data_IF_121478707460
#
_entry.id   IF_121478707460
#
_cell.length_a   1.000
_cell.length_b   1.000
_cell.length_c   1.000
_cell.angle_alpha   90.00
_cell.angle_beta   90.00
_cell.angle_gamma   90.00
#
_symmetry.space_group_name_H-M   'P 1'
#
loop_
_entity.id
_entity.type
_entity.pdbx_description
1 polymer ?
#
# COMPACT_ATOMS: atom_id res chain seq x y z
N UNK A 1 43.35 -54.94 76.33
CA UNK A 1 41.82 -54.23 75.97
C UNK A 1 42.64 -53.13 74.42
N UNK A 2 41.80 -53.77 73.50
CA UNK A 2 41.59 -53.31 71.87
C UNK A 2 40.56 -51.85 71.81
N UNK A 3 41.59 -50.58 71.92
CA UNK A 3 40.26 -49.82 71.42
C UNK A 3 40.19 -49.46 69.97
N UNK A 4 39.10 -50.14 69.03
CA UNK A 4 38.68 -50.14 67.97
C UNK A 4 37.97 -48.32 67.61
N UNK A 5 38.81 -48.16 66.82
CA UNK A 5 38.76 -46.43 66.42
C UNK A 5 37.51 -46.81 65.23
N UNK A 6 36.49 -45.96 64.97
CA UNK A 6 35.20 -46.33 63.99
C UNK A 6 35.78 -44.78 63.24
N UNK A 7 36.11 -44.91 62.09
CA UNK A 7 36.47 -43.65 61.38
C UNK A 7 35.24 -43.59 60.31
N UNK A 8 34.51 -42.34 60.76
CA UNK A 8 33.28 -41.81 60.10
C UNK A 8 34.15 -40.88 58.74
N UNK A 9 33.74 -42.00 57.35
CA UNK A 9 33.59 -40.95 56.08
C UNK A 9 32.67 -40.49 55.88
N UNK A 10 32.84 -38.68 55.64
CA UNK A 10 31.79 -37.79 55.86
C UNK A 10 31.65 -37.69 54.02
N UNK A 11 30.63 -38.67 53.03
CA UNK A 11 30.92 -38.45 52.07
C UNK A 11 30.06 -36.82 51.11
N UNK A 12 31.04 -36.09 51.13
CA UNK A 12 30.09 -34.91 50.83
C UNK A 12 29.79 -35.04 49.44
N UNK A 13 28.28 -35.02 49.11
CA UNK A 13 28.22 -35.04 47.85
C UNK A 13 28.15 -33.62 47.34
N UNK A 14 28.58 -33.50 46.25
CA UNK A 14 28.37 -31.60 45.70
C UNK A 14 27.32 -31.76 44.50
N UNK A 15 26.26 -31.78 44.74
CA UNK A 15 25.27 -31.61 43.96
C UNK A 15 25.36 -30.44 42.91
N UNK A 16 26.06 -30.84 41.60
CA UNK A 16 26.08 -29.61 40.70
C UNK A 16 24.86 -29.36 40.24
N UNK A 17 24.27 -28.52 40.52
CA UNK A 17 23.33 -27.88 39.84
C UNK A 17 23.84 -26.89 38.69
N UNK A 18 23.96 -27.48 37.22
CA UNK A 18 24.05 -27.52 35.86
C UNK A 18 22.97 -26.84 36.02
N UNK A 19 22.78 -25.43 35.66
CA UNK A 19 21.59 -24.71 35.26
C UNK A 19 21.62 -24.72 33.95
N UNK A 20 21.24 -25.47 33.03
CA UNK A 20 20.85 -25.23 31.62
C UNK A 20 19.73 -24.36 31.62
N UNK A 21 20.56 -22.80 31.37
CA UNK A 21 19.58 -21.65 30.51
C UNK A 21 20.05 -21.43 29.61
N UNK A 22 19.10 -22.90 28.54
CA UNK A 22 19.06 -22.81 27.28
C UNK A 22 17.78 -21.54 27.00
N UNK A 23 18.71 -20.27 27.23
CA UNK A 23 18.35 -19.16 26.52
C UNK A 23 18.18 -19.39 25.10
N UNK A 24 17.09 -19.84 24.47
CA UNK A 24 16.79 -19.93 23.23
C UNK A 24 16.74 -17.88 22.95
N UNK A 25 18.01 -18.11 22.35
CA UNK A 25 17.78 -16.64 21.55
C UNK A 25 16.94 -16.27 20.89
N UNK A 26 15.98 -15.34 21.59
CA UNK A 26 15.26 -15.10 20.83
C UNK A 26 15.13 -14.25 19.68
N UNK A 27 14.98 -14.95 18.50
CA UNK A 27 15.01 -13.77 17.08
C UNK A 27 13.42 -12.84 17.31
N UNK A 28 14.64 -11.23 16.98
CA UNK A 28 13.92 -10.34 16.52
C UNK A 28 12.63 -10.46 15.57
N UNK A 29 11.63 -10.27 15.26
CA UNK A 29 11.01 -9.73 14.74
C UNK A 29 10.65 -8.93 14.01
N UNK A 30 10.38 -8.36 12.13
CA UNK A 30 9.88 -7.72 11.12
C UNK A 30 8.60 -7.65 10.83
N UNK A 31 7.75 -6.40 10.55
CA UNK A 31 6.91 -5.99 9.61
C UNK A 31 6.94 -5.29 9.08
N UNK A 32 5.90 -5.04 8.18
CA UNK A 32 5.55 -4.11 6.95
C UNK A 32 4.02 -3.60 7.01
N UNK A 33 4.24 -2.29 7.20
CA UNK A 33 2.69 -1.77 7.44
C UNK A 33 2.22 -1.38 5.87
N UNK A 34 0.91 -1.46 5.80
CA UNK A 34 0.23 -0.80 4.25
C UNK A 34 0.60 0.90 4.09
N UNK A 35 0.63 0.89 2.95
CA UNK A 35 0.94 3.08 3.00
C UNK A 35 0.11 3.41 1.60
N UNK A 36 -0.31 4.26 1.97
CA UNK A 36 -0.65 5.30 1.05
C UNK A 36 0.47 5.99 0.10
N UNK A 37 0.46 6.27 -0.94
CA UNK A 37 1.25 7.74 -1.83
C UNK A 37 0.56 8.10 -2.52
N UNK A 38 0.63 9.47 -3.17
CA UNK A 38 0.23 9.89 -4.06
C UNK A 38 1.16 9.75 -5.20
N UNK A 39 0.41 9.56 -6.78
CA UNK A 39 1.12 8.89 -8.04
C UNK A 39 1.95 10.41 -8.58
N UNK A 40 1.54 11.00 -8.14
CA UNK A 40 1.96 12.68 -8.81
C UNK A 40 2.46 12.07 -10.43
N UNK A 41 2.74 13.74 -11.02
CA UNK A 41 2.74 13.72 -12.51
C UNK A 41 4.18 13.44 -13.04
N UNK A 42 4.90 12.81 -12.61
CA UNK A 42 6.26 12.69 -12.99
C UNK A 42 6.98 11.70 -11.75
N UNK A 43 8.04 10.68 -12.22
CA UNK A 43 8.33 10.01 -11.52
C UNK A 43 9.51 10.40 -10.25
N UNK A 44 8.47 9.29 -9.05
CA UNK A 44 9.15 9.90 -7.59
C UNK A 44 9.28 8.58 -6.61
N UNK A 45 9.99 8.74 -5.61
CA UNK A 45 10.35 7.53 -5.05
C UNK A 45 9.40 7.35 -3.82
N UNK A 46 8.88 5.83 -3.42
CA UNK A 46 8.62 5.71 -1.61
C UNK A 46 9.64 5.18 -1.26
N UNK A 47 10.29 5.84 -0.22
CA UNK A 47 10.33 5.28 0.64
C UNK A 47 9.57 4.50 1.86
N UNK A 48 10.27 3.03 1.98
CA UNK A 48 9.75 2.05 2.78
C UNK A 48 10.50 2.03 3.72
N UNK A 49 10.34 1.78 5.57
CA UNK A 49 11.18 1.90 6.10
C UNK A 49 10.76 0.35 6.76
N UNK A 50 11.68 -0.30 7.58
CA UNK A 50 11.35 -1.88 7.97
C UNK A 50 12.04 -1.34 9.52
N UNK A 51 11.50 -1.92 10.46
CA UNK A 51 11.48 -1.78 11.91
C UNK A 51 11.69 -3.37 12.59
N UNK A 52 12.65 -3.59 13.20
CA UNK A 52 12.84 -4.49 14.31
C UNK A 52 11.91 -4.53 15.48
N UNK A 53 11.23 -5.39 16.43
CA UNK A 53 11.07 -5.24 17.57
C UNK A 53 12.50 -4.78 18.69
N UNK A 54 13.95 -5.33 18.43
CA UNK A 54 14.71 -4.60 19.48
C UNK A 54 15.91 -5.16 18.40
N UNK A 55 17.00 -4.48 18.81
CA UNK A 55 17.98 -4.51 17.70
C UNK A 55 19.55 -6.03 18.23
N UNK A 56 20.00 -6.30 17.64
CA UNK A 56 20.62 -7.70 17.91
C UNK A 56 22.67 -7.26 17.54
N UNK A 57 23.31 -8.31 18.55
CA UNK A 57 24.43 -7.96 18.10
C UNK A 57 25.25 -8.48 16.55
N UNK A 58 24.53 -9.44 15.75
CA UNK A 58 24.95 -9.98 14.85
C UNK A 58 23.57 -9.40 13.50
N UNK A 59 24.32 -9.61 12.32
CA UNK A 59 23.12 -9.60 10.64
C UNK A 59 22.44 -10.19 10.51
N UNK A 60 21.37 -9.89 10.38
CA UNK A 60 20.09 -10.05 9.81
C UNK A 60 19.89 -9.65 8.44
N UNK A 61 19.06 -10.57 7.31
CA UNK A 61 18.65 -9.93 6.35
C UNK A 61 17.11 -10.22 5.97
N UNK A 62 16.34 -9.92 5.27
CA UNK A 62 15.39 -10.28 4.52
C UNK A 62 15.06 -9.80 3.05
N UNK A 63 14.63 -10.52 1.98
CA UNK A 63 14.30 -9.98 0.73
C UNK A 63 12.95 -9.48 1.02
N UNK A 64 13.36 -8.65 0.05
CA UNK A 64 11.58 -7.41 -0.41
C UNK A 64 11.51 -7.35 -1.63
N UNK A 65 10.02 -7.72 -1.93
CA UNK A 65 9.75 -7.78 -3.33
C UNK A 65 8.48 -7.30 -3.51
N UNK A 66 8.69 -6.67 -4.94
CA UNK A 66 7.04 -5.95 -5.02
C UNK A 66 6.09 -7.21 -5.88
N UNK A 67 4.86 -6.87 -5.96
CA UNK A 67 3.73 -8.10 -6.57
C UNK A 67 3.07 -7.07 -7.12
N UNK A 68 2.72 -7.00 -8.33
CA UNK A 68 1.23 -6.37 -8.89
C UNK A 68 0.00 -7.19 -8.19
N UNK A 69 -0.36 -5.93 -8.40
CA UNK A 69 -2.18 -6.07 -7.64
C UNK A 69 -3.04 -5.09 -9.21
N UNK A 70 -3.75 -4.13 -8.73
CA UNK A 70 -4.49 -3.20 -9.92
C UNK A 70 -2.89 -2.27 -10.34
N UNK A 71 -2.07 -1.75 -9.83
CA UNK A 71 -0.99 -1.32 -10.13
C UNK A 71 -0.07 -2.24 -10.89
N UNK A 72 0.48 -1.81 -11.86
CA UNK A 72 1.46 -3.38 -12.85
C UNK A 72 2.75 -2.28 -13.05
N UNK A 73 3.83 -3.68 -12.92
CA UNK A 73 5.18 -2.87 -12.78
C UNK A 73 5.46 -2.27 -14.51
N UNK A 74 6.49 -1.34 -14.55
CA UNK A 74 6.82 -0.86 -15.49
C UNK A 74 5.84 0.44 -16.16
N UNK A 75 4.66 0.11 -15.74
CA UNK A 75 3.67 1.39 -16.01
C UNK A 75 3.48 2.26 -14.60
N UNK A 76 2.94 1.96 -13.17
CA UNK A 76 2.92 2.57 -12.26
C UNK A 76 3.74 2.94 -11.31
N UNK A 77 4.93 1.46 -11.50
CA UNK A 77 6.08 1.44 -10.31
C UNK A 77 6.97 0.91 -10.92
N UNK A 78 8.17 0.70 -10.90
CA UNK A 78 9.39 -0.03 -10.93
C UNK A 78 9.55 -1.14 -9.98
N UNK A 79 9.62 -2.57 -10.52
CA UNK A 79 9.72 -4.04 -10.25
C UNK A 79 10.86 -3.79 -9.40
N UNK A 80 10.42 -4.35 -8.00
CA UNK A 80 11.90 -4.47 -6.94
C UNK A 80 12.46 -5.65 -6.77
N UNK A 81 13.06 -6.02 -6.43
CA UNK A 81 13.68 -7.49 -5.93
C UNK A 81 15.55 -7.12 -5.13
N UNK A 82 14.91 -7.07 -3.78
CA UNK A 82 16.51 -6.61 -2.96
C UNK A 82 16.27 -7.59 -1.79
N UNK A 83 17.80 -7.37 -1.16
CA UNK A 83 18.28 -7.97 -0.14
C UNK A 83 18.34 -6.68 0.80
N UNK A 84 17.56 -6.88 1.97
CA UNK A 84 17.64 -5.46 3.03
C UNK A 84 18.51 -6.42 4.29
N UNK A 85 19.70 -5.64 4.28
CA UNK A 85 20.45 -6.04 5.28
C UNK A 85 20.19 -5.56 6.69
N UNK A 86 20.21 -5.77 7.86
CA UNK A 86 20.41 -4.85 9.21
C UNK A 86 21.70 -5.23 9.87
N UNK A 87 22.65 -4.28 9.63
CA UNK A 87 24.14 -5.15 10.63
C UNK A 87 24.09 -5.00 12.16
N UNK A 88 24.70 -5.30 12.95
CA UNK A 88 24.70 -5.68 13.99
C UNK A 88 24.58 -4.24 14.65
N UNK A 89 23.46 -4.17 15.58
CA UNK A 89 22.67 -2.76 16.20
C UNK A 89 22.16 -1.69 15.82
N UNK A 90 21.80 -2.08 14.51
CA UNK A 90 20.53 -1.26 13.90
C UNK A 90 19.19 -1.88 14.35
N UNK A 91 18.08 -1.16 14.27
CA UNK A 91 16.71 -1.29 14.31
C UNK A 91 15.57 -0.87 13.14
N UNK A 92 16.58 -0.38 11.98
CA UNK A 92 15.85 0.40 10.83
C UNK A 92 16.60 0.14 9.74
N UNK A 93 15.89 -0.69 8.66
CA UNK A 93 16.55 -0.22 7.64
C UNK A 93 15.47 0.69 6.50
N UNK A 94 15.92 1.25 5.13
CA UNK A 94 14.68 1.50 4.63
C UNK A 94 15.40 0.93 2.83
N UNK A 95 14.06 1.36 2.20
CA UNK A 95 14.47 1.01 0.62
C UNK A 95 13.38 1.77 0.02
N UNK A 96 14.02 1.91 -1.28
CA UNK A 96 13.51 2.75 -2.15
C UNK A 96 12.41 2.02 -3.41
N UNK A 97 11.17 2.47 -3.79
CA UNK A 97 10.12 1.96 -4.62
C UNK A 97 10.04 3.10 -5.48
N UNK A 98 10.34 3.43 -6.99
CA UNK A 98 10.01 3.85 -7.95
C UNK A 98 8.56 4.50 -8.22
N UNK A 99 7.89 5.25 -8.09
CA UNK A 99 6.50 5.48 -8.91
C UNK A 99 6.83 6.35 -10.33
N UNK A 100 5.72 5.66 -11.33
CA UNK A 100 5.96 5.96 -12.11
C UNK A 100 4.92 7.14 -12.43
N UNK A 101 4.94 8.02 -12.09
CA UNK A 101 3.48 8.69 -11.99
C UNK A 101 3.58 9.47 -13.60
N UNK A 102 2.32 10.04 -13.86
CA UNK A 102 2.08 10.77 -15.28
C UNK A 102 0.88 12.16 -15.16
N UNK A 103 0.16 11.99 -15.84
CA UNK A 103 -0.64 13.26 -15.81
C UNK A 103 -2.00 12.46 -16.40
N UNK A 104 -2.03 11.25 -16.28
CA UNK A 104 -3.30 10.48 -16.99
C UNK A 104 -4.21 10.03 -16.04
N UNK A 105 -5.60 10.78 -15.58
CA UNK A 105 -6.71 10.54 -14.99
C UNK A 105 -7.27 8.83 -14.73
N UNK A 106 -6.80 8.27 -13.85
CA UNK A 106 -7.03 6.78 -13.14
C UNK A 106 -7.91 6.64 -12.39
N UNK A 107 -8.40 5.43 -11.75
CA UNK A 107 -8.23 4.80 -10.58
C UNK A 107 -7.48 4.71 -9.57
N UNK A 108 -7.51 4.90 -8.19
CA UNK A 108 -6.72 4.46 -7.16
C UNK A 108 -6.05 3.42 -7.53
N UNK A 109 -5.22 2.60 -7.26
CA UNK A 109 -4.67 1.60 -7.96
C UNK A 109 -3.35 1.22 -6.55
N UNK A 110 -3.09 -0.81 -6.85
CA UNK A 110 -2.77 -0.82 -5.85
C UNK A 110 -1.87 -2.08 -6.21
N UNK A 111 -0.71 -2.13 -5.66
CA UNK A 111 0.43 -3.07 -5.55
C UNK A 111 0.65 -4.05 -3.97
N UNK A 112 1.27 -4.89 -3.70
CA UNK A 112 1.97 -5.61 -2.91
C UNK A 112 3.63 -5.06 -2.53
N UNK A 113 3.90 -5.39 -1.37
CA UNK A 113 5.49 -5.11 -1.14
C UNK A 113 5.47 -7.16 -0.31
N UNK A 114 6.37 -7.87 -0.53
CA UNK A 114 6.24 -8.95 0.22
C UNK A 114 8.00 -9.06 1.02
N UNK A 115 7.86 -9.67 1.88
CA UNK A 115 9.16 -9.96 3.01
C UNK A 115 9.34 -11.31 2.78
N UNK A 116 10.51 -11.96 2.38
CA UNK A 116 10.35 -13.69 1.89
C UNK A 116 11.54 -13.40 2.81
N UNK A 117 12.24 -15.31 2.71
CA UNK A 117 14.00 -15.37 2.91
C UNK A 117 14.30 -14.76 4.78
N UNK A 118 13.73 -14.88 5.32
CA UNK A 118 14.48 -14.25 6.65
C UNK A 118 15.40 -14.91 6.81
N UNK A 119 16.65 -14.31 7.16
CA UNK A 119 17.53 -14.93 8.10
C UNK A 119 18.19 -14.24 9.38
N UNK A 120 18.61 -15.20 10.35
CA UNK A 120 18.07 -14.41 11.69
C UNK A 120 16.87 -13.87 12.24
N UNK A 121 15.89 -13.47 11.58
CA UNK A 121 15.05 -12.77 12.13
C UNK A 121 13.37 -13.39 11.64
N UNK A 122 12.50 -13.04 12.17
CA UNK A 122 10.80 -13.22 12.31
C UNK A 122 10.31 -12.58 11.57
N UNK A 123 9.41 -12.86 10.45
CA UNK A 123 8.53 -12.25 9.91
C UNK A 123 7.36 -12.53 10.41
N UNK A 124 6.83 -11.05 11.43
CA UNK A 124 5.32 -11.09 11.86
C UNK A 124 4.16 -10.86 11.02
N UNK A 125 4.09 -9.66 10.00
CA UNK A 125 3.23 -9.51 8.85
C UNK A 125 4.28 -9.60 7.54
N UNK A 126 4.19 -10.13 6.85
CA UNK A 126 4.91 -10.42 5.53
C UNK A 126 4.36 -9.44 4.17
N UNK A 127 3.13 -8.80 4.28
CA UNK A 127 2.74 -8.45 3.21
C UNK A 127 2.30 -7.09 3.22
N UNK A 128 2.64 -5.92 2.94
CA UNK A 128 2.05 -4.93 2.90
C UNK A 128 1.41 -4.34 1.63
N UNK A 129 0.48 -3.57 1.47
CA UNK A 129 -0.41 -2.94 0.39
C UNK A 129 -0.03 -1.68 0.16
N UNK A 130 0.42 -1.22 -0.92
CA UNK A 130 0.42 -0.08 -1.33
C UNK A 130 -0.19 0.65 -1.92
N UNK A 131 -0.97 1.90 -2.05
CA UNK A 131 -2.29 2.36 -2.69
C UNK A 131 -1.81 3.53 -3.55
N UNK A 132 -1.46 3.56 -4.56
CA UNK A 132 -1.42 4.57 -5.59
C UNK A 132 -2.72 5.79 -5.94
N UNK A 133 -2.23 7.05 -4.37
CA UNK A 133 -3.38 7.60 -4.96
C UNK A 133 -3.26 8.53 -6.17
N UNK A 134 -4.52 8.47 -7.27
CA UNK A 134 -4.68 9.14 -8.30
C UNK A 134 -4.44 10.53 -7.94
N UNK A 135 -3.67 12.00 -8.33
CA UNK A 135 -4.11 12.77 -8.25
C UNK A 135 -4.44 13.90 -9.61
N UNK A 136 -4.52 13.19 -10.33
CA UNK A 136 -4.51 13.51 -11.90
C UNK A 136 -6.46 13.81 -12.01
N UNK A 137 -7.04 14.97 -12.38
CA UNK A 137 -8.34 15.58 -13.18
C UNK A 137 -8.87 15.38 -14.59
N UNK A 138 -9.80 15.06 -14.37
CA UNK A 138 -10.34 15.15 -16.01
C UNK A 138 -11.20 16.29 -16.43
N UNK A 139 -9.99 17.36 -17.12
CA UNK A 139 -9.71 18.56 -17.48
C UNK A 139 -10.90 18.42 -18.48
N UNK A 140 -12.40 18.47 -18.89
CA UNK A 140 -12.81 19.04 -19.92
C UNK A 140 -12.82 20.22 -20.53
N UNK A 141 -11.68 20.52 -21.33
CA UNK A 141 -11.50 22.02 -21.92
C UNK A 141 -12.90 22.55 -22.70
N UNK A 142 -13.80 23.28 -22.17
CA UNK A 142 -14.66 23.88 -22.82
C UNK A 142 -14.10 24.59 -23.92
N UNK A 143 -14.45 24.65 -24.92
CA UNK A 143 -14.08 26.38 -25.62
C UNK A 143 -14.84 27.77 -24.92
N UNK A 144 -14.22 28.58 -24.66
CA UNK A 144 -15.22 29.95 -23.77
C UNK A 144 -16.13 30.31 -24.98
N UNK A 145 -15.76 29.91 -26.34
CA UNK A 145 -17.13 30.56 -27.47
C UNK A 145 -18.51 29.68 -26.99
N UNK A 146 -18.26 28.09 -26.20
CA UNK A 146 -18.93 27.01 -26.74
C UNK A 146 -18.51 25.91 -27.37
N UNK A 147 -19.56 24.81 -28.04
CA UNK A 147 -20.15 24.44 -29.38
C UNK A 147 -20.93 24.82 -29.93
N UNK A 148 -20.56 25.30 -31.45
CA UNK A 148 -22.05 25.42 -32.00
C UNK A 148 -22.24 24.33 -33.03
N UNK A 149 -23.22 23.99 -33.04
CA UNK A 149 -23.88 23.13 -34.20
C UNK A 149 -24.27 23.53 -35.54
N UNK A 150 -23.88 22.80 -36.68
CA UNK A 150 -24.37 23.83 -37.80
C UNK A 150 -26.02 23.77 -38.26
N UNK A 151 -26.34 24.91 -38.38
CA UNK A 151 -27.69 25.33 -38.15
C UNK A 151 -28.63 24.29 -39.49
N UNK A 152 -27.99 23.86 -40.42
CA UNK A 152 -28.48 22.97 -41.16
C UNK A 152 -27.53 21.73 -41.07
N UNK A 153 -27.84 20.42 -41.82
CA UNK A 153 -27.03 19.09 -42.89
C UNK A 153 -28.26 18.98 -43.72
N UNK A 154 -27.12 18.79 -44.92
CA UNK A 154 -27.28 17.99 -45.79
C UNK A 154 -28.27 17.04 -46.10
N UNK A 155 -29.16 17.38 -46.61
CA UNK A 155 -30.64 16.07 -46.58
C UNK A 155 -31.21 15.99 -45.21
N UNK A 156 -31.31 17.06 -44.66
CA UNK A 156 -32.05 16.80 -43.49
C UNK A 156 -32.92 18.39 -43.63
N UNK A 157 -33.95 18.12 -43.07
CA UNK A 157 -35.06 19.81 -42.96
C UNK A 157 -35.27 19.21 -41.11
N UNK A 158 -34.75 20.78 -40.76
CA UNK A 158 -35.24 20.73 -38.94
C UNK A 158 -36.57 20.73 -39.03
N UNK A 159 -37.45 19.92 -38.26
CA UNK A 159 -38.29 19.76 -37.90
C UNK A 159 -38.96 20.06 -36.94
N UNK A 160 -37.98 21.15 -35.77
CA UNK A 160 -38.10 21.22 -34.41
C UNK A 160 -36.82 21.76 -33.68
N UNK A 161 -36.62 22.85 -33.42
CA UNK A 161 -35.83 23.39 -32.73
C UNK A 161 -36.10 24.41 -31.07
N UNK A 162 -35.25 23.80 -29.98
CA UNK A 162 -35.25 24.97 -29.14
C UNK A 162 -34.11 25.08 -28.47
N UNK A 163 -33.39 26.64 -28.71
CA UNK A 163 -32.48 26.69 -27.95
C UNK A 163 -32.38 27.71 -26.90
N UNK A 164 -33.52 27.41 -25.96
CA UNK A 164 -33.18 28.47 -24.52
C UNK A 164 -33.32 29.71 -24.66
N UNK A 165 -33.04 30.43 -25.61
CA UNK A 165 -32.58 31.62 -26.04
C UNK A 165 -33.49 32.75 -25.07
N UNK A 166 -34.74 32.01 -24.57
CA UNK A 166 -35.71 33.11 -23.96
C UNK A 166 -35.73 33.32 -22.20
N UNK A 167 -36.41 33.93 -21.76
CA UNK A 167 -35.78 34.25 -20.83
C UNK A 167 -36.60 32.98 -19.72
N UNK A 168 -37.93 32.42 -19.94
CA UNK A 168 -38.57 31.46 -19.49
C UNK A 168 -38.86 30.27 -20.73
N UNK A 169 -39.41 28.95 -20.45
CA UNK A 169 -39.24 27.99 -20.63
C UNK A 169 -40.79 27.85 -21.26
N UNK A 170 -40.66 27.70 -22.60
CA UNK A 170 -41.88 27.46 -23.33
C UNK A 170 -42.51 26.51 -23.46
N UNK A 171 -43.86 26.57 -22.65
CA UNK A 171 -45.18 25.40 -21.90
C UNK A 171 -45.60 24.92 -23.02
N UNK A 172 -45.75 25.69 -24.02
CA UNK A 172 -46.06 24.67 -25.04
C UNK A 172 -45.59 23.55 -25.70
N UNK A 173 -44.31 23.66 -25.37
CA UNK A 173 -42.93 22.52 -26.29
C UNK A 173 -42.26 21.57 -24.84
N UNK A 174 -42.28 22.30 -23.80
CA UNK A 174 -42.25 21.73 -22.61
C UNK A 174 -43.00 21.45 -21.25
N UNK A 175 -43.15 20.04 -20.69
CA UNK A 175 -43.97 20.46 -19.49
C UNK A 175 -42.85 19.64 -18.21
N UNK A 176 -42.42 20.26 -17.45
CA UNK A 176 -42.45 19.83 -16.05
C UNK A 176 -43.02 19.03 -15.77
N UNK A 177 -41.95 17.51 -15.37
CA UNK A 177 -42.27 16.30 -14.46
C UNK A 177 -42.31 16.29 -13.24
N UNK A 178 -43.43 16.89 -12.25
CA UNK A 178 -43.60 16.77 -11.05
C UNK A 178 -43.64 15.46 -9.99
N UNK A 179 -42.85 15.15 -9.48
CA UNK A 179 -42.75 14.00 -9.22
C UNK A 179 -41.84 13.24 -8.53
N UNK A 180 -41.90 12.38 -7.25
CA UNK A 180 -41.03 11.35 -7.12
C UNK A 180 -40.84 10.38 -8.16
N UNK A 181 -39.97 10.10 -9.40
CA UNK A 181 -40.19 9.14 -10.27
C UNK A 181 -40.12 7.96 -9.50
N UNK A 182 -40.75 6.87 -9.67
CA UNK A 182 -40.26 5.53 -9.25
C UNK A 182 -39.75 5.02 -10.63
N UNK A 183 -39.35 5.46 -11.27
CA UNK A 183 -38.87 5.44 -12.44
C UNK A 183 -37.41 5.75 -12.96
N UNK A 184 -36.19 6.25 -11.98
CA UNK A 184 -35.24 6.72 -12.06
C UNK A 184 -35.13 8.24 -12.53
N UNK A 185 -35.79 9.24 -12.70
CA UNK A 185 -35.77 10.46 -12.78
C UNK A 185 -35.92 10.95 -11.77
N UNK A 186 -35.38 11.13 -10.85
CA UNK A 186 -34.69 12.15 -9.49
C UNK A 186 -33.59 11.75 -8.82
N UNK A 187 -33.01 12.90 -8.82
CA UNK A 187 -31.79 13.41 -7.58
C UNK A 187 -32.69 13.10 -6.44
N UNK A 188 -32.56 12.05 -5.67
CA UNK A 188 -32.43 11.97 -4.18
C UNK A 188 -31.61 12.81 -3.52
#
# INVERSE_FOLDING_TARGET
MKFLRTFTILSIVFILNSCNSDDEKKLPSISIESIQVEEGNTTNYLEVMLTLTNSVDYDLSVDVRTVDGTAIKGKDYTDLYEVIIFSAGQEQASFNIEILGDDIPEDNEIFSIRLENPLNVKIDNRTATVTLINDDEHIFSIPETGYSTPETYEGMTLVWSDEFDGPEINSNNWTFEIGTGNWGWGNN
#
